data_IF_975269355390
#
_entry.id   IF_975269355390
#
_cell.length_a   1.000
_cell.length_b   1.000
_cell.length_c   1.000
_cell.angle_alpha   90.00
_cell.angle_beta   90.00
_cell.angle_gamma   90.00
#
_symmetry.space_group_name_H-M   'P 1'
#
loop_
_entity.id
_entity.type
_entity.pdbx_description
1 polymer ?
#
# COMPACT_ATOMS: atom_id res chain seq x y z
N UNK A 1 -11.85 -38.99 -25.19
CA UNK A 1 -12.20 -37.44 -25.19
C UNK A 1 -11.18 -37.20 -23.91
N UNK A 2 -11.01 -35.69 -24.74
CA UNK A 2 -9.91 -34.84 -23.48
C UNK A 2 -10.56 -34.38 -22.59
N UNK A 3 -10.43 -34.38 -21.56
CA UNK A 3 -11.13 -33.52 -20.17
C UNK A 3 -10.13 -32.30 -20.33
N UNK A 4 -10.84 -31.35 -20.34
CA UNK A 4 -10.42 -29.53 -20.37
C UNK A 4 -10.17 -29.32 -19.02
N UNK A 5 -8.71 -29.66 -18.95
CA UNK A 5 -8.20 -28.97 -17.64
C UNK A 5 -7.50 -26.93 -17.83
N UNK A 6 -9.20 -26.56 -17.37
CA UNK A 6 -8.87 -25.08 -17.73
C UNK A 6 -7.92 -24.72 -16.66
N UNK A 7 -7.12 -24.40 -17.62
CA UNK A 7 -5.87 -23.99 -16.64
C UNK A 7 -6.03 -22.43 -16.12
N UNK A 8 -6.92 -22.51 -14.83
CA UNK A 8 -6.42 -21.83 -13.41
C UNK A 8 -5.04 -21.02 -13.39
N UNK A 9 -4.60 -20.08 -14.42
CA UNK A 9 -3.19 -19.53 -14.24
C UNK A 9 -3.76 -18.85 -13.00
N UNK A 10 -2.97 -19.19 -11.57
CA UNK A 10 -2.60 -18.62 -10.73
C UNK A 10 -1.73 -17.32 -11.14
N UNK A 11 -2.60 -15.86 -11.32
CA UNK A 11 -2.05 -14.87 -11.16
C UNK A 11 -1.18 -14.89 -9.83
N UNK A 12 0.51 -14.43 -10.14
CA UNK A 12 1.17 -14.51 -9.23
C UNK A 12 0.81 -13.48 -7.86
N UNK A 13 0.85 -14.21 -6.80
CA UNK A 13 -0.11 -13.74 -6.08
C UNK A 13 0.40 -11.67 -5.40
N UNK A 14 -0.62 -10.82 -5.71
CA UNK A 14 -0.70 -9.77 -5.26
C UNK A 14 0.34 -9.80 -3.57
N UNK A 15 1.22 -9.05 -3.42
CA UNK A 15 1.85 -9.17 -1.85
C UNK A 15 1.20 -7.83 -1.71
N UNK A 16 0.95 -7.68 -0.17
CA UNK A 16 0.52 -7.30 0.70
C UNK A 16 1.21 -7.10 2.00
N UNK A 17 1.13 -5.63 2.23
CA UNK A 17 1.99 -4.63 3.74
C UNK A 17 0.97 -4.03 4.35
N UNK A 18 1.44 -4.10 5.85
CA UNK A 18 0.41 -2.73 6.48
C UNK A 18 1.60 -2.16 7.57
N UNK A 19 1.34 -1.30 7.96
CA UNK A 19 2.23 -0.47 9.53
C UNK A 19 1.54 0.86 10.01
N UNK A 20 1.68 0.40 10.96
CA UNK A 20 1.19 1.75 11.48
C UNK A 20 1.79 2.12 12.55
N UNK A 21 2.48 3.59 12.38
CA UNK A 21 3.28 4.65 13.02
C UNK A 21 2.57 5.90 14.12
N UNK A 22 2.95 6.05 15.40
CA UNK A 22 2.67 5.84 16.18
C UNK A 22 3.29 7.18 16.41
N UNK A 23 2.66 8.74 15.92
CA UNK A 23 3.61 9.97 16.41
C UNK A 23 3.28 10.68 17.59
N UNK A 24 4.40 11.36 18.30
CA UNK A 24 3.81 12.34 19.64
C UNK A 24 2.53 13.27 19.91
N UNK A 25 2.80 13.44 18.27
CA UNK A 25 1.19 14.42 18.05
C UNK A 25 0.82 14.36 16.77
N UNK A 26 -0.39 14.86 16.54
CA UNK A 26 -1.22 14.77 14.88
C UNK A 26 -0.37 15.88 14.68
N UNK A 27 0.15 16.98 14.71
CA UNK A 27 0.74 17.95 13.90
C UNK A 27 1.71 16.83 13.22
N UNK A 28 3.09 16.48 13.77
CA UNK A 28 4.10 15.58 13.22
C UNK A 28 3.48 14.63 12.38
N UNK A 29 1.93 14.11 12.64
CA UNK A 29 1.66 12.87 12.34
C UNK A 29 0.77 13.33 10.39
N UNK A 30 0.55 14.39 10.42
CA UNK A 30 0.46 15.30 9.58
C UNK A 30 1.50 15.97 8.54
N UNK A 31 2.41 15.99 9.39
CA UNK A 31 3.69 16.85 8.39
C UNK A 31 3.79 15.33 7.81
N UNK A 32 4.26 14.01 8.65
CA UNK A 32 4.79 13.55 7.72
C UNK A 32 3.96 12.92 6.90
N UNK A 33 2.57 12.84 7.06
CA UNK A 33 1.41 12.14 5.61
C UNK A 33 1.93 13.49 4.79
N UNK A 34 2.22 14.59 4.36
CA UNK A 34 1.91 15.38 3.72
C UNK A 34 3.81 15.37 3.12
N UNK A 35 4.51 15.02 3.61
CA UNK A 35 6.01 14.75 3.23
C UNK A 35 5.99 13.27 2.76
N UNK A 36 5.59 12.23 3.31
CA UNK A 36 5.57 10.96 2.40
C UNK A 36 4.45 10.72 1.35
N UNK A 37 3.19 11.70 1.08
CA UNK A 37 2.29 11.96 0.16
C UNK A 37 3.10 11.20 -0.76
N UNK A 38 2.85 9.84 -1.39
CA UNK A 38 3.59 9.42 -2.80
C UNK A 38 3.76 10.54 -3.86
N UNK A 39 4.71 11.18 -3.44
CA UNK A 39 5.01 11.67 -5.29
C UNK A 39 4.82 11.13 -6.26
N UNK A 40 4.34 11.37 -7.60
CA UNK A 40 3.98 10.12 -8.71
C UNK A 40 4.94 9.31 -8.33
N UNK A 41 4.63 7.90 -8.07
CA UNK A 41 5.45 6.74 -8.14
C UNK A 41 6.23 6.64 -9.40
N UNK A 42 7.91 6.59 -9.41
CA UNK A 42 8.68 6.11 -10.49
C UNK A 42 7.61 5.20 -11.25
N UNK A 43 7.63 5.53 -12.75
CA UNK A 43 6.61 5.33 -13.43
C UNK A 43 6.86 3.35 -13.89
N UNK A 44 7.38 2.61 -13.00
CA UNK A 44 8.03 1.30 -13.04
C UNK A 44 7.05 0.32 -12.38
N UNK A 45 5.80 0.24 -13.39
CA UNK A 45 4.30 -0.17 -12.66
C UNK A 45 4.47 -1.37 -11.38
N UNK A 46 3.12 -1.27 -11.26
CA UNK A 46 2.66 -2.44 -10.08
C UNK A 46 2.50 -2.49 -8.34
N UNK A 47 2.81 -1.32 -7.94
CA UNK A 47 3.04 -1.14 -6.64
C UNK A 47 1.97 0.15 -6.25
N UNK A 48 1.00 -0.16 -5.73
CA UNK A 48 -0.18 1.11 -4.63
C UNK A 48 0.40 1.13 -3.35
N UNK A 49 0.41 1.84 -3.15
CA UNK A 49 1.19 2.29 -1.69
C UNK A 49 -0.90 3.25 -1.64
N UNK A 50 -1.28 3.50 -0.16
CA UNK A 50 -2.43 4.15 0.51
C UNK A 50 -2.05 4.79 1.63
N UNK A 51 -1.99 5.94 2.18
CA UNK A 51 -1.36 5.99 3.34
C UNK A 51 -2.59 7.35 3.96
N UNK A 52 -2.63 7.07 5.07
CA UNK A 52 -3.83 7.13 5.83
C UNK A 52 -4.01 7.81 7.19
N UNK A 53 -4.43 8.81 7.86
CA UNK A 53 -4.15 9.44 8.94
C UNK A 53 -5.35 9.49 10.31
N UNK A 54 -5.02 8.88 11.46
CA UNK A 54 -6.29 8.72 12.22
C UNK A 54 -5.58 9.26 13.67
N UNK A 55 -5.58 10.70 13.98
CA UNK A 55 -5.39 11.42 15.19
C UNK A 55 -3.88 11.36 14.90
N UNK A 56 -2.97 10.78 16.22
CA UNK A 56 -1.70 10.85 15.60
C UNK A 56 -0.76 9.84 15.19
N UNK A 57 -1.78 8.52 14.09
CA UNK A 57 -0.73 7.51 13.75
C UNK A 57 -1.45 7.70 12.67
N UNK A 58 -0.46 7.22 11.77
CA UNK A 58 0.13 6.92 10.35
C UNK A 58 -0.41 5.79 10.00
N UNK A 59 -0.80 5.09 8.97
CA UNK A 59 -1.05 3.96 8.39
C UNK A 59 -0.90 3.55 6.86
N UNK A 60 -0.56 2.60 6.60
CA UNK A 60 0.60 2.60 5.23
C UNK A 60 -0.22 1.16 4.68
#
# INVERSE_FOLDING_TARGET
MAATEAEKRTESGKLEFSVDVPFPSSQEAVIALRSLSPDREPRKGGIEKQLTLSGSTLSA
#
